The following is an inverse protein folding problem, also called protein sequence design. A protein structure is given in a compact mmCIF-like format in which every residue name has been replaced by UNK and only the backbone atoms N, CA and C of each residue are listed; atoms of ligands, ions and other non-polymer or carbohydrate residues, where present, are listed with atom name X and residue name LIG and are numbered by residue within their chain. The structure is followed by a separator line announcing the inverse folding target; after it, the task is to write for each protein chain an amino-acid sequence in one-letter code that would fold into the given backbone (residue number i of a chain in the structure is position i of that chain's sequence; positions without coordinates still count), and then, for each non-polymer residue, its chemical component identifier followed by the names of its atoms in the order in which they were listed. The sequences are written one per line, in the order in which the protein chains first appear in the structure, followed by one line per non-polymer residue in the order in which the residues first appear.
data_IF_465974943341
#
_entry.id   IF_465974943341
#
_cell.length_a   1.000
_cell.length_b   1.000
_cell.length_c   1.000
_cell.angle_alpha   90.00
_cell.angle_beta   90.00
_cell.angle_gamma   90.00
#
_symmetry.space_group_name_H-M   'P 1'
#
loop_
_entity.id
_entity.type
_entity.pdbx_description
1 polymer ?
#
# COMPACT_ATOMS: atom_id res chain seq x y z
N UNK A 1 5.94 3.65 -3.02
CA UNK A 1 7.22 4.53 -2.24
C UNK A 1 6.09 5.88 -1.16
N UNK A 2 6.50 5.85 -0.27
CA UNK A 2 5.91 7.03 0.92
C UNK A 2 7.14 8.30 0.34
N UNK A 3 6.57 9.45 0.61
CA UNK A 3 7.17 10.64 0.53
C UNK A 3 7.23 11.01 2.21
N UNK A 4 8.21 10.75 2.97
CA UNK A 4 8.11 10.91 4.42
C UNK A 4 9.57 12.02 4.19
N UNK A 5 9.96 12.91 3.51
CA UNK A 5 10.80 13.74 3.53
C UNK A 5 11.13 14.61 2.68
N UNK A 6 10.44 14.22 1.68
CA UNK A 6 10.75 15.21 -0.07
C UNK A 6 9.29 16.53 0.10
N UNK A 7 10.16 17.78 -0.11
CA UNK A 7 9.72 19.14 0.14
C UNK A 7 8.43 19.43 1.22
N UNK A 8 7.19 20.49 0.55
CA UNK A 8 5.98 20.88 1.59
C UNK A 8 5.19 19.66 2.01
N UNK A 9 5.25 18.59 1.49
CA UNK A 9 3.92 17.91 0.84
C UNK A 9 4.27 16.46 2.02
N UNK A 10 5.82 16.53 2.55
CA UNK A 10 6.18 15.53 3.63
C UNK A 10 5.97 16.10 4.49
N UNK A 11 5.61 17.71 4.91
CA UNK A 11 5.67 18.02 6.56
C UNK A 11 4.79 17.47 7.23
N UNK A 12 3.56 17.36 6.87
CA UNK A 12 2.24 16.66 7.64
C UNK A 12 2.16 15.26 7.28
N UNK A 13 2.90 14.67 6.15
CA UNK A 13 2.18 13.39 5.58
C UNK A 13 2.14 12.08 7.31
N UNK A 14 1.19 11.56 6.57
CA UNK A 14 0.80 10.63 8.06
C UNK A 14 1.56 9.60 7.89
N UNK A 15 1.98 9.38 6.85
CA UNK A 15 2.85 8.15 6.56
C UNK A 15 4.67 7.90 7.10
N UNK A 16 4.59 9.57 7.92
CA UNK A 16 5.69 9.40 8.48
C UNK A 16 5.48 8.44 9.79
N UNK A 17 4.83 8.38 10.59
CA UNK A 17 4.13 7.18 11.70
C UNK A 17 4.65 5.72 10.74
N UNK A 18 5.74 5.70 11.18
CA UNK A 18 5.67 3.85 11.31
C UNK A 18 4.23 3.13 11.15
N UNK A 19 3.59 3.11 11.96
CA UNK A 19 1.70 2.54 12.30
C UNK A 19 1.04 2.50 11.07
N UNK A 20 1.05 4.16 10.54
CA UNK A 20 0.47 4.32 9.21
C UNK A 20 0.67 3.82 8.30
N UNK A 21 2.25 3.23 7.90
CA UNK A 21 2.89 2.03 7.05
C UNK A 21 2.88 1.30 7.32
N UNK A 22 2.03 0.51 8.44
CA UNK A 22 2.23 -1.06 8.85
C UNK A 22 0.59 -1.06 8.48
N UNK A 23 -0.33 -0.16 8.93
CA UNK A 23 -1.65 -0.21 8.43
C UNK A 23 -1.92 -0.45 7.15
N UNK A 24 -1.57 0.33 6.70
CA UNK A 24 -1.50 0.66 4.90
C UNK A 24 -1.19 -0.65 4.32
N UNK A 25 -0.17 -1.32 4.68
CA UNK A 25 0.39 -2.80 4.25
C UNK A 25 -0.88 -4.23 4.51
N UNK A 26 -1.70 -3.69 5.61
CA UNK A 26 -2.50 -4.98 6.16
C UNK A 26 -3.84 -4.42 5.94
N UNK A 27 -3.86 -2.99 5.05
CA UNK A 27 -4.87 -2.92 4.56
C UNK A 27 -5.36 -3.85 2.60
N UNK A 28 -3.90 -3.88 2.29
CA UNK A 28 -3.95 -4.72 0.73
C UNK A 28 -4.36 -5.94 0.78
N UNK A 29 -4.54 -6.76 -0.19
CA UNK A 29 -5.06 -8.19 -0.36
C UNK A 29 -3.74 -8.01 -1.82
N UNK A 30 -2.56 -8.57 -1.68
CA UNK A 30 -1.75 -8.62 -2.96
C UNK A 30 -1.97 -9.28 -3.52
N UNK A 31 -2.63 -11.30 -2.91
CA UNK A 31 -3.50 -11.95 -3.73
C UNK A 31 -4.03 -11.05 -4.64
N UNK A 32 -5.29 -10.70 -4.13
CA UNK A 32 -6.60 -10.14 -4.76
C UNK A 32 -6.04 -9.56 -5.75
N UNK A 33 -4.79 -8.76 -6.04
CA UNK A 33 -4.13 -7.56 -6.64
C UNK A 33 -3.70 -8.15 -7.74
N UNK A 34 -3.47 -9.07 -7.70
CA UNK A 34 -2.45 -10.31 -8.52
C UNK A 34 -3.34 -10.67 -9.31
N UNK A 35 -4.68 -11.36 -9.07
CA UNK A 35 -5.59 -11.88 -9.53
C UNK A 35 -6.11 -11.50 -10.39
N UNK A 36 -6.21 -10.22 -10.12
CA UNK A 36 -6.93 -9.26 -11.02
C UNK A 36 -6.09 -8.19 -12.00
N UNK A 37 -4.82 -7.74 -12.00
CA UNK A 37 -4.00 -7.29 -12.51
C UNK A 37 -3.17 -8.19 -13.23
N UNK A 38 -2.57 -9.25 -13.05
CA UNK A 38 -1.40 -10.41 -13.34
C UNK A 38 -1.88 -11.63 -14.12
N UNK A 39 -3.83 -11.98 -13.40
CA UNK A 39 -3.97 -13.20 -13.89
C UNK A 39 -4.07 -14.27 -12.97
N UNK A 40 -3.06 -14.23 -11.58
CA UNK A 40 -2.78 -15.05 -10.79
C UNK A 40 -1.66 -15.57 -10.55
N UNK A 41 -0.84 -15.32 -12.07
CA UNK A 41 0.48 -15.90 -12.40
C UNK A 41 1.81 -15.33 -11.63
N UNK A 42 1.76 -14.24 -11.67
CA UNK A 42 2.61 -13.53 -9.71
C UNK A 42 3.19 -13.72 -8.48
N UNK A 43 3.38 -14.32 -8.04
CA UNK A 43 4.22 -14.75 -6.79
C UNK A 43 4.20 -12.74 -5.94
N UNK A 44 2.98 -13.05 -4.55
CA UNK A 44 2.83 -11.57 -4.07
C UNK A 44 4.37 -11.06 -3.57
N UNK A 45 4.56 -9.62 -3.59
CA UNK A 45 6.30 -9.62 -3.25
C UNK A 45 6.06 -8.84 -1.81
N UNK A 46 6.94 -9.42 -1.17
CA UNK A 46 7.43 -8.07 0.64
C UNK A 46 8.35 -7.77 0.40
N UNK A 47 9.26 -7.99 -0.63
CA UNK A 47 10.78 -7.46 -0.41
C UNK A 47 11.40 -7.29 -2.02
N UNK A 48 12.26 -6.01 -2.41
CA UNK A 48 12.30 -5.81 -3.51
C UNK A 48 12.81 -7.05 -4.48
N UNK A 49 13.57 -8.08 -3.88
CA UNK A 49 13.94 -9.07 -4.23
C UNK A 49 13.50 -10.00 -4.47
N UNK A 50 13.51 -10.55 -5.57
CA UNK A 50 12.55 -11.98 -6.05
C UNK A 50 13.51 -13.33 -5.09
N UNK A 51 12.65 -14.45 -4.97
CA UNK A 51 12.69 -15.76 -4.65
C UNK A 51 14.23 -15.96 -5.10
N UNK A 52 14.35 -16.39 -6.41
CA UNK A 52 15.67 -16.56 -7.11
C UNK A 52 16.55 -15.34 -6.91
N UNK A 53 16.52 -14.57 -6.33
CA UNK A 53 17.88 -13.34 -6.27
C UNK A 53 18.82 -13.89 -4.78
N UNK A 54 20.09 -14.24 -4.91
CA UNK A 54 21.35 -14.21 -3.67
C UNK A 54 21.07 -13.45 -2.61
N UNK A 55 20.10 -12.23 -2.68
CA UNK A 55 19.49 -10.92 -1.39
C UNK A 55 17.95 -11.63 -1.02
N UNK A 56 17.47 -12.51 -1.87
CA UNK A 56 16.30 -12.72 -0.98
C UNK A 56 16.58 -13.19 0.61
N UNK A 57 15.79 -13.04 1.45
CA UNK A 57 15.59 -13.12 2.78
C UNK A 57 14.04 -13.74 2.95
N UNK A 58 13.72 -14.91 3.25
CA UNK A 58 12.91 -15.55 4.37
C UNK A 58 12.04 -14.91 5.54
N UNK A 59 12.94 -14.25 5.95
CA UNK A 59 12.44 -13.33 7.21
C UNK A 59 11.60 -12.36 6.98
N UNK A 60 10.89 -12.08 5.98
CA UNK A 60 10.15 -11.07 5.36
C UNK A 60 8.87 -11.85 4.91
N UNK A 61 7.75 -12.59 5.54
CA UNK A 61 6.74 -13.36 4.98
C UNK A 61 6.06 -12.45 4.59
N UNK A 62 4.67 -12.59 3.44
CA UNK A 62 4.29 -11.84 2.74
C UNK A 62 2.70 -11.48 3.99
N UNK A 63 3.11 -9.92 3.81
CA UNK A 63 2.00 -9.74 4.80
C UNK A 63 0.05 -9.96 4.07
N UNK A 64 -0.88 -10.74 4.89
CA UNK A 64 -1.66 -11.14 4.43
C UNK A 64 -2.97 -9.75 4.99
N UNK A 65 -3.56 -9.74 3.82
CA UNK A 65 -4.73 -8.54 3.99
C UNK A 65 -5.52 -8.56 5.72
N UNK A 66 -5.40 -7.59 7.07
CA UNK A 66 -6.49 -7.96 8.10
C UNK A 66 -6.58 -6.12 8.38
N UNK A 67 -7.68 -5.90 7.43
CA UNK A 67 -8.33 -4.96 7.70
C UNK A 67 -8.62 -4.28 9.37
N UNK A 68 -8.71 -5.72 10.52
CA UNK A 68 -8.77 -5.04 11.51
C UNK A 68 -7.61 -4.61 12.47
N UNK A 69 -6.75 -5.22 12.02
CA UNK A 69 -5.94 -4.80 12.72
C UNK A 69 -4.72 -3.30 11.89
N UNK A 70 -5.38 -2.89 10.53
CA UNK A 70 -5.00 -2.41 10.02
C UNK A 70 -5.82 -0.76 10.93
N UNK A 71 -7.17 -0.94 11.07
CA UNK A 71 -7.89 0.15 11.86
C UNK A 71 -7.34 0.17 13.18
N UNK A 72 -7.02 -0.90 13.72
CA UNK A 72 -6.59 -0.49 15.34
C UNK A 72 -4.82 -0.27 15.21
N UNK A 73 -4.06 -0.02 14.22
CA UNK A 73 -2.94 0.39 14.12
C UNK A 73 -3.00 1.97 13.98
N UNK A 74 -4.12 2.17 13.04
CA UNK A 74 -4.58 3.79 12.56
C UNK A 74 -4.76 4.41 13.76
N UNK A 75 -5.86 3.95 14.93
CA UNK A 75 -5.96 4.46 16.18
C UNK A 75 -4.90 4.55 17.21
N UNK A 76 -3.78 3.50 17.23
CA UNK A 76 -2.39 3.93 17.52
C UNK A 76 -1.92 4.58 17.25
N UNK A 77 -1.82 5.10 15.64
CA UNK A 77 -1.15 6.24 15.16
C UNK A 77 -2.11 7.86 15.69
N UNK A 78 -2.78 7.64 16.13
CA UNK A 78 -4.05 8.73 16.69
C UNK A 78 -4.50 9.30 15.48
N UNK A 79 -4.82 8.33 14.71
CA UNK A 79 -6.03 8.52 12.97
C UNK A 79 -6.96 7.94 13.31
N UNK A 80 -8.12 8.33 12.90
CA UNK A 80 -9.45 7.71 12.74
C UNK A 80 -9.63 7.21 11.24
N UNK A 81 -9.23 8.42 10.60
CA UNK A 81 -9.13 8.26 9.12
C UNK A 81 -7.98 8.86 8.12
N UNK A 82 -7.19 8.48 7.46
CA UNK A 82 -6.15 8.99 6.81
C UNK A 82 -6.13 9.44 5.32
N UNK A 83 -6.22 10.47 5.05
CA UNK A 83 -5.80 11.54 3.49
C UNK A 83 -4.81 11.01 2.86
N UNK A 84 -4.80 10.33 2.10
CA UNK A 84 -3.58 10.52 1.47
C UNK A 84 -3.44 10.24 -0.68
N UNK A 85 -2.47 10.91 -1.02
CA UNK A 85 -2.98 11.15 -2.72
C UNK A 85 -1.61 9.72 -3.33
N UNK A 86 -2.20 8.75 -4.01
CA UNK A 86 -1.52 8.20 -4.72
C UNK A 86 -1.41 8.14 -6.33
N UNK A 87 0.00 8.56 -6.43
CA UNK A 87 0.57 8.64 -7.60
C UNK A 87 1.01 7.63 -8.54
N UNK A 88 0.43 7.64 -9.44
CA UNK A 88 0.43 6.12 -10.28
C UNK A 88 0.82 6.56 -11.91
N UNK A 89 1.56 5.89 -12.83
CA UNK A 89 1.96 5.63 -14.03
C UNK A 89 0.18 5.98 -14.79
N UNK A 90 -0.01 6.62 -16.07
CA UNK A 90 -0.87 6.85 -16.83
C UNK A 90 -1.38 5.93 -18.11
N UNK A 91 -1.25 4.86 -17.33
CA UNK A 91 -1.94 3.78 -18.21
C UNK A 91 -3.01 2.88 -17.69
N UNK A 92 -3.65 1.96 -18.85
CA UNK A 92 -4.62 1.06 -18.25
C UNK A 92 -4.57 0.61 -17.59
N UNK A 93 -3.35 -0.61 -16.93
CA UNK A 93 -3.07 -1.54 -16.16
C UNK A 93 -3.30 -0.74 -14.29
N UNK A 94 -2.26 -0.25 -15.05
CA UNK A 94 -1.90 0.88 -13.48
C UNK A 94 -3.08 1.54 -13.27
N UNK A 95 -3.83 2.02 -13.64
CA UNK A 95 -4.85 2.84 -13.68
C UNK A 95 -5.97 1.41 -12.46
N UNK A 96 -6.15 0.75 -13.14
CA UNK A 96 -7.35 -0.52 -12.84
C UNK A 96 -6.16 -0.81 -11.38
N UNK A 97 -5.22 -1.02 -11.36
CA UNK A 97 -4.64 -1.32 -9.99
C UNK A 97 -5.04 -0.51 -8.74
N UNK A 98 -4.58 0.83 -8.85
CA UNK A 98 -4.76 1.88 -8.54
C UNK A 98 -6.36 2.18 -7.95
N UNK A 99 -7.08 1.91 -8.88
CA UNK A 99 -8.84 1.78 -8.15
C UNK A 99 -9.02 0.84 -7.04
N UNK A 100 -8.34 -0.57 -7.29
CA UNK A 100 -8.46 -1.42 -6.65
C UNK A 100 -7.72 -1.40 -5.16
N UNK A 101 -6.85 -0.63 -5.22
CA UNK A 101 -6.24 -0.24 -4.19
C UNK A 101 -6.41 0.53 -3.24
N UNK A 102 -7.18 1.99 -3.95
CA UNK A 102 -7.60 2.52 -3.32
C UNK A 102 -9.83 1.84 -2.75
N UNK A 103 -9.82 1.07 -3.32
CA UNK A 103 -11.16 0.16 -3.01
C UNK A 103 -10.73 -0.16 -1.41
N UNK A 104 -9.57 -1.52 -1.92
CA UNK A 104 -9.19 -1.86 -0.50
C UNK A 104 -8.92 -0.74 1.06
N UNK A 105 -8.05 -0.04 0.44
CA UNK A 105 -7.13 1.00 1.65
C UNK A 105 -8.87 1.68 2.38
N UNK A 106 -9.39 2.33 1.51
CA UNK A 106 -11.13 2.45 2.07
C UNK A 106 -11.22 1.59 3.20
N UNK A 107 -11.90 0.94 2.89
CA UNK A 107 -12.40 -0.03 3.82
C UNK A 107 -11.63 0.01 5.06
N UNK A 108 -10.47 0.03 5.28
CA UNK A 108 -9.65 0.12 6.34
C UNK A 108 -9.29 1.83 7.48
N UNK A 109 -9.82 2.76 6.31
CA UNK A 109 -9.87 4.15 6.75
C UNK A 109 -9.05 5.04 6.03
N UNK A 110 -8.26 4.53 4.81
CA UNK A 110 -7.22 5.63 3.86
C UNK A 110 -8.07 5.90 2.63
N UNK A 111 -8.41 7.08 2.79
CA UNK A 111 -8.93 8.02 2.09
C UNK A 111 -7.99 8.29 0.89
N UNK A 112 -7.96 7.53 -0.65
CA UNK A 112 -6.46 7.95 -1.34
C UNK A 112 -7.34 8.59 -2.20
N UNK A 113 -6.86 9.51 -2.84
CA UNK A 113 -6.97 10.44 -4.14
C UNK A 113 -6.08 9.95 -5.27
N UNK A 114 -6.95 9.48 -6.39
CA UNK A 114 -5.15 8.81 -7.30
C UNK A 114 -5.22 10.36 -8.46
N UNK A 115 -4.18 10.34 -8.54
CA UNK A 115 -3.60 11.22 -9.78
C UNK A 115 -2.32 10.58 -10.06
N UNK A 116 -2.89 10.12 -11.31
CA UNK A 116 -2.25 9.94 -13.14
C UNK A 116 -0.80 10.80 -13.46
N UNK A 117 0.32 10.08 -13.44
CA UNK A 117 1.64 10.96 -13.73
C UNK A 117 1.41 11.32 -15.54
N UNK A 118 1.45 12.12 -16.08
CA UNK A 118 1.53 12.54 -17.48
C UNK A 118 3.15 11.48 -18.02
#
# INVERSE_FOLDING_TARGET
MFNVGNGKRAEDNPFKNKLVRQAFQYALDRNAINDVAGGGIFEPAQQPFPPASPYHSDKFPVTKRDVTKAKELLKQAGFDRVKAELVFGNNTTTSSIAEIVQAMASEAGFDLSLRPTE
#
